data_IF_431634405901
#
_entry.id   IF_431634405901
#
_cell.length_a   1.000
_cell.length_b   1.000
_cell.length_c   1.000
_cell.angle_alpha   90.00
_cell.angle_beta   90.00
_cell.angle_gamma   90.00
#
_symmetry.space_group_name_H-M   'P 1'
#
loop_
_entity.id
_entity.type
_entity.pdbx_description
1 polymer ?
#
# COMPACT_ATOMS: atom_id res chain seq x y z
N UNK A 1 -67.09 -59.16 -48.63
CA UNK A 1 -66.39 -58.01 -47.25
C UNK A 1 -64.93 -58.13 -47.49
N UNK A 2 -64.34 -56.95 -47.72
CA UNK A 2 -63.35 -56.63 -47.70
C UNK A 2 -62.44 -56.26 -46.25
N UNK A 3 -61.58 -57.18 -46.17
CA UNK A 3 -60.57 -57.16 -44.65
C UNK A 3 -59.53 -55.80 -45.35
N UNK A 4 -59.41 -54.63 -44.70
CA UNK A 4 -58.24 -53.98 -44.86
C UNK A 4 -57.48 -54.10 -43.68
N UNK A 5 -55.84 -54.79 -44.22
CA UNK A 5 -54.98 -54.65 -44.04
C UNK A 5 -54.10 -53.31 -43.13
N UNK A 6 -53.93 -53.35 -42.27
CA UNK A 6 -53.17 -51.98 -41.53
C UNK A 6 -51.70 -52.10 -41.48
N UNK A 7 -50.98 -51.67 -42.85
CA UNK A 7 -49.91 -51.66 -42.97
C UNK A 7 -48.47 -50.92 -41.09
N UNK A 8 -48.39 -52.08 -40.65
CA UNK A 8 -47.85 -51.25 -39.80
C UNK A 8 -46.00 -50.53 -40.18
N UNK A 9 -45.63 -49.54 -40.46
CA UNK A 9 -44.57 -49.12 -40.78
C UNK A 9 -43.99 -48.80 -39.97
N UNK A 10 -42.75 -49.57 -39.63
CA UNK A 10 -41.26 -49.64 -38.77
C UNK A 10 -40.27 -48.52 -39.30
N UNK A 11 -39.93 -47.48 -37.82
CA UNK A 11 -39.83 -46.94 -37.96
C UNK A 11 -38.15 -46.98 -37.60
N UNK A 12 -37.18 -47.68 -38.94
CA UNK A 12 -36.03 -47.77 -38.51
C UNK A 12 -35.04 -46.68 -38.25
N UNK A 13 -34.57 -46.53 -36.46
CA UNK A 13 -33.90 -45.75 -36.02
C UNK A 13 -32.58 -45.95 -35.93
N UNK A 14 -32.38 -45.00 -37.13
CA UNK A 14 -30.56 -45.48 -37.68
C UNK A 14 -29.67 -44.93 -36.42
N UNK A 15 -29.22 -45.37 -35.64
CA UNK A 15 -28.09 -45.18 -34.74
C UNK A 15 -26.86 -44.62 -35.92
N UNK A 16 -26.80 -43.28 -36.05
CA UNK A 16 -25.69 -42.15 -36.13
C UNK A 16 -24.62 -42.59 -35.52
N UNK A 17 -23.95 -43.69 -35.78
CA UNK A 17 -22.46 -44.37 -35.50
C UNK A 17 -21.56 -42.53 -35.84
N UNK A 18 -21.78 -41.52 -35.29
CA UNK A 18 -20.56 -40.44 -35.45
C UNK A 18 -19.12 -41.13 -35.61
N UNK A 19 -18.90 -41.23 -37.08
CA UNK A 19 -17.18 -41.71 -37.04
C UNK A 19 -16.51 -40.17 -36.76
N UNK A 20 -15.53 -40.81 -35.57
CA UNK A 20 -14.86 -38.90 -35.26
C UNK A 20 -13.91 -39.13 -36.64
N UNK A 21 -14.46 -38.06 -37.34
CA UNK A 21 -13.42 -37.70 -38.52
C UNK A 21 -12.10 -37.25 -38.13
N UNK A 22 -11.06 -37.34 -38.85
CA UNK A 22 -9.59 -37.17 -38.32
C UNK A 22 -9.72 -35.07 -37.53
N UNK A 23 -10.86 -34.65 -38.53
CA UNK A 23 -10.89 -33.15 -38.05
C UNK A 23 -11.49 -32.81 -36.61
N UNK A 24 -12.35 -33.98 -36.47
CA UNK A 24 -12.75 -33.66 -35.06
C UNK A 24 -11.82 -34.00 -34.01
N UNK A 25 -11.01 -34.86 -34.20
CA UNK A 25 -10.04 -35.74 -33.18
C UNK A 25 -9.12 -34.01 -33.19
N UNK A 26 -8.71 -33.33 -34.65
CA UNK A 26 -8.00 -32.28 -34.30
C UNK A 26 -8.44 -31.23 -33.48
N UNK A 27 -10.27 -30.82 -33.59
CA UNK A 27 -10.71 -30.14 -32.89
C UNK A 27 -10.34 -30.49 -31.14
N UNK A 28 -10.97 -31.84 -30.99
CA UNK A 28 -11.41 -32.31 -29.86
C UNK A 28 -9.41 -31.96 -28.99
N UNK A 29 -8.45 -32.44 -29.78
CA UNK A 29 -6.67 -32.30 -29.20
C UNK A 29 -6.53 -30.70 -28.89
N UNK A 30 -6.97 -30.47 -29.90
CA UNK A 30 -6.67 -28.21 -29.64
C UNK A 30 -7.50 -28.30 -28.20
N UNK A 31 -8.59 -28.28 -28.30
CA UNK A 31 -9.97 -28.05 -27.68
C UNK A 31 -8.90 -28.61 -25.90
N UNK A 32 -8.26 -30.08 -25.82
CA UNK A 32 -7.56 -30.22 -24.37
C UNK A 32 -6.23 -29.37 -24.22
N UNK A 33 -5.38 -29.05 -25.25
CA UNK A 33 -4.40 -28.43 -24.98
C UNK A 33 -4.76 -27.22 -24.48
N UNK A 34 -6.01 -26.35 -25.14
CA UNK A 34 -6.15 -25.09 -24.22
C UNK A 34 -6.95 -25.29 -22.70
N UNK A 35 -7.54 -26.28 -22.56
CA UNK A 35 -7.80 -26.58 -21.42
C UNK A 35 -6.66 -26.06 -20.53
N UNK A 36 -5.72 -27.42 -20.97
CA UNK A 36 -4.54 -27.47 -20.25
C UNK A 36 -3.62 -26.42 -19.78
N UNK A 37 -3.41 -25.79 -20.63
CA UNK A 37 -3.08 -24.31 -20.42
C UNK A 37 -3.61 -23.60 -19.52
N UNK A 38 -4.94 -23.28 -20.10
CA UNK A 38 -5.88 -22.29 -18.96
C UNK A 38 -5.61 -23.07 -17.60
N UNK A 39 -5.79 -24.16 -17.31
CA UNK A 39 -5.65 -24.90 -15.95
C UNK A 39 -3.89 -24.64 -15.48
N UNK A 40 -2.87 -24.81 -16.29
CA UNK A 40 -2.10 -24.66 -16.02
C UNK A 40 -1.31 -23.24 -15.04
N UNK A 41 -1.84 -22.16 -16.39
CA UNK A 41 -2.27 -20.53 -15.52
C UNK A 41 -2.99 -20.59 -14.41
N UNK A 42 -4.13 -21.62 -13.98
CA UNK A 42 -5.10 -21.35 -13.02
C UNK A 42 -4.33 -21.84 -11.86
N UNK A 43 -3.60 -22.98 -12.04
CA UNK A 43 -2.33 -23.49 -11.25
C UNK A 43 -1.70 -22.42 -10.49
N UNK A 44 -0.76 -21.79 -11.31
CA UNK A 44 0.05 -20.74 -11.13
C UNK A 44 -0.71 -19.53 -10.33
N UNK A 45 -1.92 -19.37 -11.27
CA UNK A 45 -2.32 -18.15 -9.96
C UNK A 45 -2.98 -18.46 -8.44
N UNK A 46 -3.40 -19.86 -8.18
CA UNK A 46 -3.50 -19.93 -6.96
C UNK A 46 -2.42 -20.73 -6.29
N UNK A 47 -1.58 -20.42 -6.86
CA UNK A 47 -0.10 -20.90 -5.92
C UNK A 47 0.77 -19.51 -5.60
N UNK A 48 0.43 -18.58 -6.89
CA UNK A 48 1.15 -16.95 -6.42
C UNK A 48 0.22 -16.56 -5.54
N UNK A 49 -1.02 -16.62 -5.54
CA UNK A 49 -2.30 -16.02 -5.43
C UNK A 49 -2.64 -16.10 -3.80
N UNK A 50 -2.73 -17.62 -4.23
CA UNK A 50 -3.19 -18.34 -2.51
C UNK A 50 -2.22 -18.42 -1.73
N UNK A 51 -1.13 -18.07 -1.48
CA UNK A 51 0.19 -17.81 -0.54
C UNK A 51 -0.18 -16.24 0.07
N UNK A 52 -0.52 -15.39 -0.78
CA UNK A 52 -1.23 -14.13 -0.66
C UNK A 52 -2.37 -13.77 0.05
N UNK A 53 -3.57 -15.07 -0.08
CA UNK A 53 -4.62 -15.14 0.31
C UNK A 53 -4.75 -15.69 2.11
N UNK A 54 -3.93 -16.41 2.88
CA UNK A 54 -3.76 -16.18 4.04
C UNK A 54 -3.85 -14.85 4.84
N UNK A 55 -4.78 -14.50 4.56
CA UNK A 55 -5.48 -13.14 5.77
C UNK A 55 -5.06 -13.84 7.14
N UNK A 56 -3.99 -13.98 7.76
CA UNK A 56 -4.02 -14.05 9.12
C UNK A 56 -4.37 -12.83 9.76
N UNK A 57 -5.27 -12.66 10.69
CA UNK A 57 -6.58 -11.82 10.92
C UNK A 57 -5.59 -11.00 12.09
N UNK A 58 -4.20 -10.85 11.93
CA UNK A 58 -3.51 -9.64 12.46
C UNK A 58 -3.13 -8.70 11.10
N UNK A 59 -4.15 -7.99 10.06
CA UNK A 59 -4.33 -7.18 9.94
C UNK A 59 -3.21 -5.88 10.41
N UNK A 60 -2.20 -5.81 10.58
CA UNK A 60 -1.14 -4.83 10.43
C UNK A 60 -1.64 -4.38 8.98
N UNK A 61 -2.40 -3.23 9.16
CA UNK A 61 -2.21 -2.87 7.21
C UNK A 61 -1.40 -2.05 7.32
N UNK A 62 -0.51 -2.78 6.16
CA UNK A 62 1.22 -2.30 5.93
C UNK A 62 0.27 -0.67 4.89
N UNK A 63 0.23 -0.02 5.52
CA UNK A 63 0.07 1.26 4.93
C UNK A 63 1.38 1.91 5.01
N UNK A 64 1.94 1.87 3.49
CA UNK A 64 3.10 2.21 3.02
C UNK A 64 2.89 3.87 4.15
N UNK A 65 3.64 4.36 4.98
CA UNK A 65 3.65 5.42 5.69
C UNK A 65 4.86 5.89 5.06
N UNK A 66 4.36 6.87 3.83
CA UNK A 66 6.04 7.59 3.56
C UNK A 66 6.40 9.03 4.87
N UNK A 67 7.63 8.86 4.79
CA UNK A 67 8.73 9.14 5.97
C UNK A 67 8.60 10.76 5.75
N UNK A 68 8.22 10.97 4.35
CA UNK A 68 8.16 12.60 4.45
C UNK A 68 5.93 12.90 4.67
N UNK A 69 5.58 13.95 5.05
CA UNK A 69 4.25 14.10 5.34
C UNK A 69 3.99 15.64 5.33
N UNK A 70 2.72 16.10 4.95
CA UNK A 70 2.42 17.38 5.23
C UNK A 70 2.23 17.95 6.48
N UNK A 71 2.34 18.91 6.86
CA UNK A 71 2.12 19.80 7.87
C UNK A 71 0.99 19.22 8.99
N UNK A 72 -0.05 19.33 7.97
CA UNK A 72 -1.58 19.52 8.76
C UNK A 72 -1.41 18.01 8.60
N UNK A 73 -0.45 16.77 8.32
CA UNK A 73 -0.69 14.96 8.92
C UNK A 73 0.00 14.82 10.12
N UNK A 74 0.79 15.89 10.99
CA UNK A 74 1.47 15.50 12.01
C UNK A 74 0.93 15.07 13.08
N UNK A 75 -0.63 15.46 13.11
CA UNK A 75 -1.63 15.24 14.62
C UNK A 75 -2.21 13.95 14.51
N UNK A 76 -2.06 12.95 13.13
CA UNK A 76 -2.97 11.88 12.78
C UNK A 76 -1.89 10.62 12.50
N UNK A 77 -0.82 10.52 13.05
CA UNK A 77 0.49 9.14 12.47
C UNK A 77 -0.45 8.61 13.30
N UNK A 78 -0.69 6.96 12.86
CA UNK A 78 -0.78 5.81 13.00
C UNK A 78 -0.36 5.28 14.34
N UNK A 79 1.41 5.71 14.57
CA UNK A 79 2.10 5.23 15.88
C UNK A 79 1.46 6.18 17.01
N UNK A 80 1.90 5.43 18.06
CA UNK A 80 0.85 6.06 19.30
C UNK A 80 2.53 6.60 19.85
N UNK A 81 3.51 6.73 19.75
CA UNK A 81 4.75 7.89 19.85
C UNK A 81 5.54 7.41 18.55
N UNK A 82 5.84 9.05 18.14
CA UNK A 82 6.71 9.42 16.81
C UNK A 82 7.42 11.16 17.19
N UNK A 83 7.80 11.11 16.19
CA UNK A 83 8.93 12.10 16.18
C UNK A 83 8.68 13.06 14.63
N UNK A 84 8.04 14.51 14.53
CA UNK A 84 8.12 15.02 13.30
C UNK A 84 9.12 15.96 13.20
N UNK A 85 10.19 16.22 11.98
CA UNK A 85 10.94 17.08 12.08
C UNK A 85 10.77 17.67 10.30
N UNK A 86 10.36 18.97 10.91
CA UNK A 86 10.41 20.02 9.95
C UNK A 86 11.89 20.66 9.45
N UNK A 87 11.87 20.85 8.39
CA UNK A 87 12.81 21.75 8.03
C UNK A 87 13.20 21.64 6.81
N UNK A 88 13.27 22.96 5.71
CA UNK A 88 13.76 23.06 4.44
C UNK A 88 13.98 21.79 3.67
N UNK A 89 13.88 21.40 2.73
CA UNK A 89 14.94 20.52 2.40
C UNK A 89 15.84 21.00 1.10
N UNK A 90 15.32 21.74 0.48
CA UNK A 90 16.43 22.60 -0.10
C UNK A 90 17.72 24.02 0.46
N UNK A 91 17.21 23.62 2.00
CA UNK A 91 18.24 24.69 2.59
C UNK A 91 19.99 24.08 2.72
N UNK A 92 20.81 24.92 2.97
CA UNK A 92 22.02 24.09 2.86
C UNK A 92 22.58 23.38 4.13
N UNK A 93 22.06 23.19 4.96
CA UNK A 93 21.88 23.01 5.96
C UNK A 93 20.95 21.03 6.57
N UNK A 94 20.67 20.93 4.92
CA UNK A 94 19.06 19.70 5.22
C UNK A 94 19.58 19.13 5.14
N UNK A 95 21.27 18.52 4.84
CA UNK A 95 22.03 17.67 4.30
C UNK A 95 22.71 16.78 5.58
N UNK A 96 22.65 17.71 7.00
CA UNK A 96 23.21 17.38 8.64
C UNK A 96 22.10 16.80 9.27
N UNK A 97 20.90 17.74 9.09
CA UNK A 97 19.44 17.31 9.70
C UNK A 97 19.44 16.00 9.50
N UNK A 98 18.93 15.13 7.63
CA UNK A 98 18.90 14.29 7.09
C UNK A 98 20.01 13.56 7.28
N UNK A 99 21.27 13.33 7.55
CA UNK A 99 22.31 12.03 8.17
C UNK A 99 22.28 11.77 9.94
N UNK A 100 21.37 13.27 10.36
CA UNK A 100 21.55 12.79 12.06
C UNK A 100 19.95 11.75 11.97
N UNK A 101 18.87 12.03 11.33
CA UNK A 101 17.98 11.02 11.42
C UNK A 101 17.89 9.28 10.75
N UNK A 102 18.79 9.48 10.03
CA UNK A 102 19.21 7.83 9.54
C UNK A 102 20.07 7.25 10.53
N UNK A 103 20.45 8.53 10.90
CA UNK A 103 21.64 7.63 12.03
C UNK A 103 20.42 7.56 13.54
N UNK A 104 20.08 8.37 13.50
CA UNK A 104 18.85 8.16 15.03
C UNK A 104 17.92 6.59 14.32
N UNK A 105 17.44 6.41 13.72
CA UNK A 105 16.54 5.56 12.86
C UNK A 105 17.21 4.44 12.67
N UNK A 106 18.50 4.39 12.66
CA UNK A 106 19.18 3.02 12.71
C UNK A 106 19.09 2.54 14.09
N UNK A 107 19.24 3.19 15.17
CA UNK A 107 19.24 2.70 16.78
C UNK A 107 17.85 1.83 16.69
N UNK A 108 17.78 0.83 17.69
CA UNK A 108 17.05 -0.30 17.79
C UNK A 108 15.83 0.20 18.88
N UNK A 109 15.91 1.26 19.15
CA UNK A 109 14.96 1.82 20.08
C UNK A 109 14.70 2.98 19.53
N UNK A 110 14.64 3.56 18.55
CA UNK A 110 14.43 4.60 17.81
C UNK A 110 12.98 4.45 17.55
N UNK A 111 11.99 6.24 17.91
CA UNK A 111 10.76 5.90 17.34
C UNK A 111 10.62 6.24 15.83
N UNK A 112 9.60 6.27 15.34
CA UNK A 112 9.08 6.33 13.98
C UNK A 112 9.29 7.98 14.30
N UNK A 113 10.47 8.10 12.56
CA UNK A 113 10.95 9.66 12.57
C UNK A 113 9.57 10.03 11.17
N UNK A 114 9.19 10.92 10.75
CA UNK A 114 8.35 11.57 9.69
C UNK A 114 9.17 13.02 9.36
N UNK A 115 9.19 13.20 7.73
CA UNK A 115 9.64 14.58 8.15
C UNK A 115 8.81 15.33 7.21
N UNK A 116 8.74 16.87 7.33
CA UNK A 116 8.12 18.02 6.58
C UNK A 116 8.81 18.85 6.10
N UNK A 117 8.96 18.88 5.31
CA UNK A 117 9.38 20.10 4.03
C UNK A 117 8.83 21.11 4.55
N UNK A 118 9.51 22.32 4.80
CA UNK A 118 9.01 23.21 5.19
C UNK A 118 8.95 24.25 3.88
N UNK A 119 9.80 23.84 2.63
CA UNK A 119 9.89 24.55 1.61
C UNK A 119 8.47 24.45 0.76
N UNK A 120 8.15 23.09 1.09
CA UNK A 120 6.84 22.93 0.38
C UNK A 120 5.69 23.61 0.27
N UNK A 121 5.27 24.02 -0.59
CA UNK A 121 3.86 25.35 -1.03
C UNK A 121 2.74 24.61 0.01
N UNK A 122 2.16 23.03 0.14
CA UNK A 122 1.46 22.69 0.24
C UNK A 122 1.73 22.68 2.17
N UNK A 123 2.78 23.09 2.77
CA UNK A 123 3.33 23.33 4.14
C UNK A 123 3.29 24.75 4.47
N UNK A 124 3.08 25.43 3.74
CA UNK A 124 3.16 27.07 3.49
C UNK A 124 2.05 27.86 4.96
N UNK A 125 1.11 27.08 5.08
CA UNK A 125 0.40 27.74 6.48
C UNK A 125 0.84 27.24 7.50
N UNK A 126 2.01 26.41 7.51
CA UNK A 126 2.57 25.99 9.06
C UNK A 126 3.84 26.67 9.42
N UNK A 127 4.37 27.55 7.86
CA UNK A 127 5.39 28.31 8.30
C UNK A 127 5.02 29.68 9.20
N UNK A 128 5.49 30.09 9.64
CA UNK A 128 5.77 31.22 10.46
C UNK A 128 7.00 31.98 10.91
N UNK A 129 6.48 33.29 11.23
CA UNK A 129 7.97 33.73 11.35
C UNK A 129 8.11 33.75 13.08
N UNK A 130 6.79 33.41 13.87
CA UNK A 130 6.71 32.75 15.29
C UNK A 130 6.37 31.98 15.26
N UNK A 131 7.01 31.15 16.34
CA UNK A 131 6.78 29.75 16.87
C UNK A 131 5.59 29.42 17.83
N UNK A 132 4.53 28.37 17.24
CA UNK A 132 4.01 28.21 18.85
C UNK A 132 4.48 26.65 19.16
N UNK A 133 4.89 26.90 20.26
CA UNK A 133 5.48 25.60 21.18
C UNK A 133 4.68 24.49 21.42
N UNK A 134 3.30 24.78 21.50
CA UNK A 134 2.24 23.92 22.52
C UNK A 134 0.76 24.06 21.39
N UNK A 135 0.98 23.84 20.18
CA UNK A 135 -0.21 23.59 19.49
C UNK A 135 -1.39 22.18 19.73
N UNK A 136 -2.02 22.71 19.56
CA UNK A 136 -3.46 21.58 20.39
C UNK A 136 -3.93 21.07 19.02
N UNK A 137 -3.52 21.43 17.50
CA UNK A 137 -4.00 20.79 16.13
C UNK A 137 -3.17 21.13 15.44
N UNK A 138 -3.60 20.71 14.09
CA UNK A 138 -2.56 21.40 13.25
C UNK A 138 -3.06 22.45 12.25
N UNK A 139 -4.26 22.91 12.97
CA UNK A 139 -4.66 24.47 12.45
C UNK A 139 -4.22 25.59 13.19
N UNK A 140 -3.50 25.06 14.47
CA UNK A 140 -2.61 26.14 15.40
C UNK A 140 -1.26 26.08 14.94
N UNK A 141 -0.48 25.10 14.33
CA UNK A 141 0.83 24.87 13.85
C UNK A 141 1.28 25.88 13.23
N UNK A 142 2.68 26.63 13.85
CA UNK A 142 3.61 27.38 13.18
C UNK A 142 5.22 27.29 13.54
N UNK A 143 5.78 27.14 12.86
CA UNK A 143 7.16 26.58 12.56
C UNK A 143 8.03 27.42 11.90
N UNK A 144 9.49 28.09 12.63
CA UNK A 144 9.90 28.62 12.20
C UNK A 144 11.34 28.15 12.48
N UNK A 145 11.30 27.44 11.08
CA UNK A 145 13.03 26.98 10.60
C UNK A 145 13.15 25.23 11.22
N UNK A 146 14.18 24.78 11.10
CA UNK A 146 14.42 23.63 11.53
C UNK A 146 13.72 23.22 13.06
N UNK A 147 12.72 22.19 13.34
CA UNK A 147 12.07 22.31 14.51
C UNK A 147 11.94 20.69 14.98
N UNK A 148 11.91 19.89 16.11
CA UNK A 148 11.76 18.90 15.76
C UNK A 148 10.08 18.70 16.88
N UNK A 149 8.86 17.92 17.10
CA UNK A 149 7.85 17.49 17.77
C UNK A 149 8.08 16.24 18.28
N UNK A 150 7.84 16.16 19.27
CA UNK A 150 7.72 14.48 19.56
C UNK A 150 6.26 14.38 20.00
N UNK A 151 5.52 13.34 19.19
CA UNK A 151 4.07 12.81 19.17
C UNK A 151 3.64 12.15 20.55
N UNK A 152 2.64 11.87 21.37
CA UNK A 152 2.44 10.96 21.84
C UNK A 152 0.60 11.02 21.60
N UNK A 153 0.31 9.57 20.77
CA UNK A 153 -1.24 9.93 20.88
C UNK A 153 -1.79 10.98 20.56
N UNK A 154 -1.43 11.45 19.26
CA UNK A 154 -1.91 12.64 18.49
C UNK A 154 -1.65 14.05 19.32
N UNK A 155 -0.79 14.11 20.15
CA UNK A 155 -0.91 15.22 21.32
C UNK A 155 1.10 15.49 21.35
N UNK A 156 0.99 16.92 21.37
CA UNK A 156 2.35 17.48 21.22
C UNK A 156 3.33 17.45 22.82
N UNK A 157 3.87 16.58 22.59
CA UNK A 157 4.76 16.13 24.36
C UNK A 157 6.25 17.01 24.23
N UNK A 158 6.65 17.24 23.16
CA UNK A 158 7.75 18.16 23.46
C UNK A 158 8.35 19.18 21.89
N UNK A 159 8.86 20.57 22.23
CA UNK A 159 8.91 20.89 20.80
C UNK A 159 10.36 21.50 21.20
N UNK A 160 10.85 21.66 20.07
CA UNK A 160 12.77 22.17 20.03
C UNK A 160 12.84 22.55 18.65
N UNK A 161 13.47 23.37 18.88
CA UNK A 161 13.47 24.44 17.83
C UNK A 161 14.89 24.80 17.30
N UNK A 162 15.28 25.45 16.51
CA UNK A 162 16.64 25.68 16.13
C UNK A 162 17.50 24.02 15.72
N UNK A 163 18.38 24.70 14.78
CA UNK A 163 19.00 23.42 14.21
C UNK A 163 19.89 22.66 14.71
N UNK A 164 20.74 23.06 15.56
CA UNK A 164 22.16 22.83 16.05
C UNK A 164 21.24 21.51 17.52
N UNK A 165 20.07 22.41 18.13
CA UNK A 165 19.33 21.63 19.05
C UNK A 165 18.18 20.45 18.72
N UNK A 166 18.15 20.40 17.27
CA UNK A 166 17.43 19.38 16.39
C UNK A 166 18.26 18.51 15.93
N UNK A 167 19.45 18.68 15.60
CA UNK A 167 20.74 17.95 15.17
C UNK A 167 21.21 17.11 16.49
N UNK A 168 21.27 17.94 17.32
CA UNK A 168 21.55 17.64 18.98
C UNK A 168 20.79 16.60 19.76
N UNK A 169 19.29 16.37 19.45
CA UNK A 169 18.22 15.80 19.97
C UNK A 169 18.40 14.59 19.45
N UNK A 170 18.38 14.23 18.38
CA UNK A 170 18.56 13.31 16.97
C UNK A 170 19.74 12.40 17.42
N UNK A 171 20.91 13.20 17.87
CA UNK A 171 22.16 12.46 17.99
C UNK A 171 22.32 11.48 19.06
N UNK A 172 21.65 12.08 20.09
CA UNK A 172 21.23 11.20 21.50
C UNK A 172 20.85 10.01 21.11
#
# INVERSE_FOLDING_TARGET
>A
MKKKEVNKTKEDKKVVKSKNSPEVKKIITTLIIVALVFGFFYLLTYIFVGDFGKEDDTKEETKIQYDEILAGSSFSMNASKYLVVYYDFDAEDASEILSAIYTYEAKSDALKVYTVDLGNALNKNSVSEKSKKDPKDATELAINGPTIIRFRDGMVREYIEGKDKVVDYISK
#
